data_IF_605151674517
#
_entry.id   IF_605151674517
#
_cell.length_a   1.000
_cell.length_b   1.000
_cell.length_c   1.000
_cell.angle_alpha   90.00
_cell.angle_beta   90.00
_cell.angle_gamma   90.00
#
_symmetry.space_group_name_H-M   'P 1'
#
loop_
_entity.id
_entity.type
_entity.pdbx_description
1 polymer ?
#
# COMPACT_ATOMS: atom_id res chain seq x y z
N UNK A 1 -7.68 -6.04 -24.34
CA UNK A 1 -7.42 -4.63 -23.21
C UNK A 1 -7.30 -5.22 -22.11
N UNK A 2 -5.96 -4.21 -21.69
CA UNK A 2 -5.31 -4.38 -20.21
C UNK A 2 -6.45 -4.38 -19.58
N UNK A 3 -6.90 -5.14 -18.44
CA UNK A 3 -7.66 -4.42 -17.64
C UNK A 3 -7.40 -2.88 -16.47
N UNK A 4 -8.74 -2.43 -16.38
CA UNK A 4 -8.38 -1.13 -15.70
C UNK A 4 -8.76 -1.04 -14.66
N UNK A 5 -8.17 -0.10 -13.47
CA UNK A 5 -8.57 -0.21 -12.01
C UNK A 5 -8.63 1.70 -11.75
N UNK A 6 -9.41 1.76 -10.43
CA UNK A 6 -9.26 2.86 -10.07
C UNK A 6 -8.64 2.98 -9.34
N UNK A 7 -7.84 4.45 -8.90
CA UNK A 7 -7.12 4.23 -7.89
C UNK A 7 -7.58 5.88 -7.84
N UNK A 8 -6.53 6.82 -6.24
CA UNK A 8 -6.66 7.92 -5.60
C UNK A 8 -5.42 8.78 -5.97
N UNK A 9 -5.32 9.48 -6.61
CA UNK A 9 -3.92 10.43 -7.26
C UNK A 9 -4.39 11.98 -6.51
N UNK A 10 -2.91 12.44 -7.02
CA UNK A 10 -2.41 13.95 -7.24
C UNK A 10 -1.31 14.37 -8.62
N UNK A 11 -1.62 15.23 -9.32
CA UNK A 11 -1.03 15.58 -10.20
C UNK A 11 0.07 16.45 -10.10
N UNK A 12 0.27 16.70 -8.91
CA UNK A 12 1.38 17.96 -8.24
C UNK A 12 1.43 18.00 -7.30
N UNK A 13 2.83 18.45 -5.93
CA UNK A 13 2.50 18.56 -4.94
C UNK A 13 1.50 19.70 -4.78
N UNK A 14 1.65 19.67 -3.44
CA UNK A 14 0.35 20.54 -2.60
C UNK A 14 -0.95 20.08 -2.41
N UNK A 15 -1.61 20.99 -1.41
CA UNK A 15 -3.14 20.90 -0.95
C UNK A 15 -4.09 21.04 -2.65
N UNK A 16 -3.96 20.16 -2.91
CA UNK A 16 -4.77 19.99 -4.47
C UNK A 16 -6.11 18.92 -3.67
N UNK A 17 -7.11 18.90 -4.29
CA UNK A 17 -8.40 17.68 -4.23
C UNK A 17 -7.67 16.13 -4.44
N UNK A 18 -7.46 15.32 -4.12
CA UNK A 18 -7.32 13.87 -4.37
C UNK A 18 -8.12 13.47 -5.47
N UNK A 19 -7.54 13.09 -6.78
CA UNK A 19 -8.86 12.54 -8.03
C UNK A 19 -8.89 11.38 -8.13
N UNK A 20 -10.01 10.56 -8.15
CA UNK A 20 -10.24 9.31 -9.01
C UNK A 20 -9.58 9.18 -10.46
N UNK A 21 -8.63 8.47 -10.42
CA UNK A 21 -8.53 8.06 -11.83
C UNK A 21 -8.66 6.96 -12.49
N UNK A 22 -8.47 6.05 -13.71
CA UNK A 22 -8.42 4.86 -14.16
C UNK A 22 -6.76 4.66 -14.67
N UNK A 23 -6.49 3.70 -14.30
CA UNK A 23 -4.81 3.26 -14.08
C UNK A 23 -5.22 1.87 -14.80
N UNK A 24 -4.06 1.11 -15.63
CA UNK A 24 -3.87 -0.23 -15.83
C UNK A 24 -3.44 -1.33 -14.32
N UNK A 25 -4.29 -2.09 -14.91
CA UNK A 25 -4.19 -2.54 -13.17
C UNK A 25 -2.72 -3.56 -13.43
N UNK A 26 -1.78 -3.23 -12.05
CA UNK A 26 -0.03 -3.36 -12.11
C UNK A 26 0.04 -5.35 -12.21
N UNK A 27 1.11 -5.55 -13.21
CA UNK A 27 1.15 -7.07 -13.51
C UNK A 27 2.57 -6.94 -12.11
N UNK A 28 2.66 -7.72 -11.13
CA UNK A 28 2.98 -8.23 -9.90
C UNK A 28 4.33 -9.13 -10.54
N UNK A 29 5.49 -8.29 -10.15
CA UNK A 29 6.62 -8.73 -10.34
C UNK A 29 7.31 -10.21 -9.66
N UNK A 30 8.22 -10.95 -9.58
CA UNK A 30 8.70 -12.02 -9.54
C UNK A 30 8.35 -12.41 -8.21
N UNK A 31 8.93 -11.68 -7.02
CA UNK A 31 8.16 -11.68 -6.04
C UNK A 31 7.69 -11.30 -4.96
N UNK A 32 6.55 -10.70 -5.85
CA UNK A 32 5.11 -9.76 -5.73
C UNK A 32 4.22 -10.24 -5.69
N UNK A 33 2.59 -10.10 -5.12
CA UNK A 33 1.91 -10.33 -5.35
C UNK A 33 1.01 -8.89 -5.58
N UNK A 34 0.07 -9.16 -6.83
CA UNK A 34 -1.11 -8.67 -6.49
C UNK A 34 -2.49 -8.71 -5.60
N UNK A 35 -2.25 -7.59 -5.05
CA UNK A 35 -3.35 -7.37 -3.60
C UNK A 35 -4.98 -7.25 -4.52
N UNK A 36 -5.60 -7.46 -4.18
CA UNK A 36 -7.08 -6.60 -4.79
C UNK A 36 -7.46 -5.86 -3.23
N UNK A 37 -7.45 -4.24 -3.57
CA UNK A 37 -7.59 -3.75 -2.07
C UNK A 37 -8.77 -3.59 -1.43
N UNK A 38 -8.93 -4.36 -0.24
CA UNK A 38 -10.35 -4.28 0.27
C UNK A 38 -10.50 -3.16 1.58
N UNK A 39 -9.78 -2.47 1.76
CA UNK A 39 -9.31 -1.44 2.80
C UNK A 39 -7.76 -0.65 2.83
N UNK A 40 -7.63 0.59 3.00
CA UNK A 40 -6.70 1.34 3.25
C UNK A 40 -7.09 2.40 3.99
N UNK A 41 -5.90 2.43 4.99
CA UNK A 41 -5.72 3.74 5.99
C UNK A 41 -5.19 4.93 5.74
N UNK A 42 -5.22 5.80 6.29
CA UNK A 42 -4.84 7.25 5.88
C UNK A 42 -4.02 7.37 6.95
N UNK A 43 -2.69 8.00 6.72
CA UNK A 43 -1.63 8.13 7.69
C UNK A 43 -1.48 10.26 7.44
N UNK A 44 -0.72 10.65 8.30
CA UNK A 44 -0.26 11.56 8.09
C UNK A 44 0.68 11.81 7.37
N UNK A 45 1.58 10.56 7.05
CA UNK A 45 2.80 11.27 5.79
C UNK A 45 2.25 11.21 4.76
N UNK A 46 0.81 10.44 4.07
CA UNK A 46 0.16 10.56 3.01
C UNK A 46 -0.33 11.92 2.00
N UNK A 47 -0.66 12.99 3.56
CA UNK A 47 -0.98 14.72 3.13
C UNK A 47 0.62 15.36 3.21
N UNK A 48 1.51 15.08 4.10
CA UNK A 48 2.50 15.32 3.97
C UNK A 48 3.67 14.97 2.66
N UNK A 49 2.79 14.02 2.11
CA UNK A 49 4.22 13.27 0.83
C UNK A 49 2.89 14.32 -0.68
N UNK A 50 1.50 14.44 0.11
CA UNK A 50 0.92 15.34 -1.57
C UNK A 50 1.33 16.53 -1.42
N UNK A 51 1.44 17.31 -0.09
CA UNK A 51 1.91 18.55 0.02
C UNK A 51 3.31 18.98 -0.49
N UNK A 52 4.15 18.20 -0.38
CA UNK A 52 5.83 18.00 -0.65
C UNK A 52 6.92 18.43 0.17
N UNK A 53 6.18 18.10 0.94
CA UNK A 53 6.95 17.97 2.63
C UNK A 53 8.12 17.17 2.55
N UNK A 54 7.95 16.50 1.98
CA UNK A 54 9.35 14.92 2.04
C UNK A 54 10.20 15.03 0.89
N UNK A 55 10.00 15.64 -0.27
CA UNK A 55 10.59 15.73 -1.95
C UNK A 55 11.33 16.03 -2.15
N UNK A 56 12.50 16.34 -0.85
CA UNK A 56 13.72 16.20 -0.58
C UNK A 56 14.57 15.52 -0.28
N UNK A 57 13.41 14.01 0.71
CA UNK A 57 13.85 12.71 1.14
C UNK A 57 13.54 11.63 -0.13
N UNK A 58 12.30 11.95 -1.05
CA UNK A 58 11.57 11.01 -1.69
C UNK A 58 11.27 11.67 -2.78
N UNK A 59 11.60 11.09 -3.98
CA UNK A 59 11.11 11.81 -4.97
C UNK A 59 10.19 10.53 -5.71
N UNK A 60 8.75 11.71 -6.04
CA UNK A 60 7.65 10.77 -6.63
C UNK A 60 7.54 11.00 -8.00
N UNK A 61 7.00 10.62 -9.05
CA UNK A 61 6.62 10.56 -9.82
C UNK A 61 5.04 10.65 -9.99
N UNK A 62 4.79 11.76 -10.77
CA UNK A 62 3.32 12.17 -11.19
C UNK A 62 2.46 11.56 -12.33
N UNK A 63 1.00 11.09 -12.11
CA UNK A 63 0.39 11.11 -11.30
C UNK A 63 0.80 9.97 -10.27
N UNK A 64 0.70 10.81 -9.21
CA UNK A 64 1.08 10.45 -7.91
C UNK A 64 -0.04 9.24 -7.08
N UNK A 65 -0.23 8.01 -7.31
CA UNK A 65 -1.54 7.66 -6.53
C UNK A 65 -0.84 7.82 -4.56
N UNK A 66 -1.80 8.16 -4.15
CA UNK A 66 -1.68 8.39 -2.54
C UNK A 66 -1.54 6.96 -1.71
N UNK A 67 -0.94 6.81 -0.21
CA UNK A 67 -1.11 5.13 0.60
C UNK A 67 -0.53 4.43 0.88
N UNK A 68 -0.18 4.34 2.23
CA UNK A 68 0.72 3.05 2.35
C UNK A 68 0.45 2.17 2.65
N UNK A 69 -1.09 1.89 3.77
CA UNK A 69 -1.23 0.95 4.04
C UNK A 69 -2.54 0.40 3.45
N UNK A 70 -2.59 -1.16 3.55
CA UNK A 70 -3.57 -2.25 2.80
C UNK A 70 -3.86 -2.65 3.60
N UNK A 71 -5.09 -3.52 3.41
CA UNK A 71 -5.92 -5.04 3.23
C UNK A 71 -6.68 -5.71 2.30
N UNK A 72 -6.53 -6.46 1.88
CA UNK A 72 -6.93 -7.23 1.27
C UNK A 72 -6.75 -8.75 0.68
N UNK A 73 -7.18 -9.35 -0.48
CA UNK A 73 -7.31 -10.31 -0.73
C UNK A 73 -5.83 -10.40 -2.19
N UNK A 74 -5.18 -11.79 -1.98
CA UNK A 74 -4.01 -12.17 -3.03
C UNK A 74 -4.96 -12.60 -4.66
N UNK A 75 -5.00 -11.46 -5.36
CA UNK A 75 -5.50 -11.91 -6.79
C UNK A 75 -4.26 -12.65 -7.69
N UNK A 76 -3.07 -12.37 -7.59
CA UNK A 76 -2.33 -12.91 -8.55
C UNK A 76 -0.52 -12.90 -8.00
N UNK A 77 0.55 -13.96 -7.93
CA UNK A 77 1.22 -14.33 -7.33
C UNK A 77 2.61 -14.36 -8.43
N UNK A 78 3.42 -13.50 -8.04
CA UNK A 78 4.82 -13.98 -8.78
C UNK A 78 5.08 -15.06 -8.99
N UNK A 79 6.27 -15.56 -9.89
CA UNK A 79 6.78 -17.17 -10.33
C UNK A 79 7.52 -17.02 -8.98
N UNK A 80 8.10 -16.15 -8.37
CA UNK A 80 9.03 -16.07 -6.78
C UNK A 80 8.54 -16.46 -5.62
N UNK A 81 7.16 -16.00 -5.49
CA UNK A 81 6.55 -16.26 -4.24
C UNK A 81 6.22 -17.58 -3.83
N UNK A 82 6.59 -18.03 -2.86
CA UNK A 82 6.66 -18.90 -2.09
C UNK A 82 5.50 -18.67 -0.28
N UNK A 83 5.60 -17.06 0.12
CA UNK A 83 4.91 -17.63 1.51
C UNK A 83 3.38 -17.69 1.32
N UNK A 84 2.64 -16.90 -0.10
CA UNK A 84 1.14 -16.73 -0.43
C UNK A 84 0.93 -17.21 -1.70
N UNK A 85 -0.51 -17.63 -2.31
CA UNK A 85 -1.45 -17.92 -2.91
C UNK A 85 -2.31 -17.05 -3.09
N UNK A 86 -3.08 -17.33 -4.37
CA UNK A 86 -4.15 -16.79 -4.82
C UNK A 86 -5.60 -17.09 -3.77
N UNK A 87 -6.29 -15.86 -3.51
CA UNK A 87 -7.33 -15.99 -2.30
C UNK A 87 -6.70 -15.88 -0.84
N UNK A 88 -5.53 -15.74 -0.68
CA UNK A 88 -4.96 -15.61 0.54
C UNK A 88 -5.79 -14.31 1.29
N UNK A 89 -5.92 -13.92 2.37
CA UNK A 89 -6.22 -12.27 3.26
C UNK A 89 -4.74 -12.17 3.90
N UNK A 90 -4.35 -11.25 3.38
CA UNK A 90 -3.70 -10.22 3.84
C UNK A 90 -3.30 -8.57 4.07
N UNK A 91 -2.34 -8.59 4.49
CA UNK A 91 -2.79 -7.18 5.17
C UNK A 91 -0.79 -6.24 5.20
N UNK A 92 -0.79 -4.96 5.07
CA UNK A 92 0.46 -4.67 5.29
C UNK A 92 0.92 -3.22 4.76
N UNK A 93 2.24 -3.33 4.55
CA UNK A 93 2.54 -1.74 3.81
C UNK A 93 3.71 -1.58 3.45
N UNK A 94 4.15 -1.51 1.74
CA UNK A 94 5.21 -1.34 1.03
C UNK A 94 6.20 -0.53 1.87
N UNK A 95 7.48 -0.94 1.08
CA UNK A 95 8.32 -0.32 1.59
C UNK A 95 8.29 1.08 1.61
N UNK A 96 9.44 1.87 1.81
CA UNK A 96 9.11 3.55 2.00
C UNK A 96 8.89 4.35 0.33
N UNK A 97 9.51 3.66 -0.85
CA UNK A 97 10.11 4.32 -2.05
C UNK A 97 8.84 3.55 -2.83
N UNK A 98 7.98 2.88 -2.25
CA UNK A 98 6.47 2.24 -3.22
C UNK A 98 5.33 2.59 -2.40
N UNK A 99 4.88 3.87 -2.56
CA UNK A 99 3.18 4.03 -2.34
C UNK A 99 2.61 3.79 -3.33
N UNK A 100 1.08 3.59 -3.07
CA UNK A 100 0.22 3.84 -4.09
C UNK A 100 -1.05 2.66 -3.51
N UNK A 101 -1.61 2.38 -2.03
CA UNK A 101 -2.40 1.59 -1.22
C UNK A 101 -3.75 2.11 -1.84
N UNK A 102 -3.89 3.67 -2.05
CA UNK A 102 -5.20 3.80 -2.36
C UNK A 102 -5.70 3.39 -4.23
N UNK A 103 -6.09 2.22 -4.44
CA UNK A 103 -6.15 1.93 -5.54
C UNK A 103 -6.64 0.60 -5.20
N UNK A 104 -7.53 -0.17 -6.34
CA UNK A 104 -8.05 -1.08 -5.93
C UNK A 104 -7.64 -2.60 -6.71
N UNK A 105 -6.39 -2.12 -6.79
CA UNK A 105 -5.02 -3.44 -6.73
C UNK A 105 -3.43 -2.40 -6.33
N UNK A 106 -2.82 -3.52 -5.68
CA UNK A 106 -1.65 -2.93 -5.64
C UNK A 106 -0.61 -4.57 -5.90
N UNK A 107 0.75 -3.55 -6.30
CA UNK A 107 1.56 -5.03 -6.51
C UNK A 107 2.60 -4.52 -5.51
N UNK A 108 2.70 -5.63 -4.14
CA UNK A 108 3.79 -5.33 -3.32
C UNK A 108 4.64 -6.32 -2.96
N UNK A 109 5.87 -6.44 -2.31
CA UNK A 109 6.53 -7.52 -2.18
C UNK A 109 6.01 -8.54 -1.32
N UNK A 110 6.17 -9.78 -1.25
CA UNK A 110 6.21 -11.16 -0.30
C UNK A 110 6.36 -10.59 1.33
N UNK A 111 7.24 -10.21 0.93
CA UNK A 111 7.96 -9.50 2.53
C UNK A 111 7.61 -8.41 3.56
N UNK A 112 6.83 -7.76 2.69
CA UNK A 112 6.18 -6.51 2.83
C UNK A 112 4.81 -6.44 3.85
N UNK A 113 4.46 -7.98 3.32
CA UNK A 113 3.00 -8.17 3.92
C UNK A 113 2.65 -9.49 4.92
N UNK A 114 1.73 -9.22 5.82
CA UNK A 114 1.21 -10.48 6.55
C UNK A 114 0.67 -11.06 6.21
N UNK A 115 -0.35 -12.39 6.72
CA UNK A 115 -1.55 -13.20 6.51
C UNK A 115 -2.36 -12.16 7.49
N UNK A 116 -3.36 -11.80 7.22
CA UNK A 116 -4.54 -11.45 8.21
C UNK A 116 -4.95 -11.81 9.29
N UNK A 117 -4.81 -11.54 10.48
CA UNK A 117 -5.48 -12.32 11.46
C UNK A 117 -6.79 -12.34 11.51
N UNK A 118 -7.59 -13.86 11.92
CA UNK A 118 -8.62 -14.40 11.80
C UNK A 118 -9.54 -13.43 12.27
N UNK A 119 -9.30 -12.97 13.73
CA UNK A 119 -10.42 -12.15 14.53
C UNK A 119 -10.73 -10.73 14.24
N UNK A 120 -10.21 -10.28 12.41
CA UNK A 120 -10.10 -8.96 12.51
C UNK A 120 -10.91 -8.68 10.79
N UNK A 121 -11.87 -7.87 10.40
CA UNK A 121 -12.53 -7.47 9.49
C UNK A 121 -11.12 -6.87 8.65
N UNK A 122 -11.30 -6.48 7.15
CA UNK A 122 -10.56 -5.36 6.54
C UNK A 122 -9.91 -4.16 6.94
N UNK A 123 -11.40 -3.70 7.30
CA UNK A 123 -10.46 -2.31 7.90
C UNK A 123 -10.25 -2.21 8.99
N UNK A 124 -10.04 -3.02 10.32
CA UNK A 124 -9.19 -3.28 11.08
C UNK A 124 -7.71 -3.50 10.88
N UNK A 125 -7.88 -4.27 9.71
CA UNK A 125 -6.53 -4.89 9.82
C UNK A 125 -5.22 -3.97 8.92
N UNK A 126 -6.41 -2.97 7.82
CA UNK A 126 -5.35 -2.14 7.40
C UNK A 126 -5.27 -1.09 8.36
N UNK A 127 -6.28 -0.70 9.44
CA UNK A 127 -5.56 0.12 10.33
C UNK A 127 -4.72 0.30 11.06
N UNK A 128 -3.83 -1.08 11.02
CA UNK A 128 -2.53 -1.58 11.76
C UNK A 128 -1.21 -1.34 11.46
N UNK A 129 -0.77 -1.26 10.23
CA UNK A 129 0.39 -1.92 9.46
C UNK A 129 1.82 -0.81 9.79
N UNK A 130 1.47 0.62 9.42
CA UNK A 130 2.12 1.50 9.67
C UNK A 130 2.03 2.36 10.80
N UNK A 131 1.62 2.27 11.63
CA UNK A 131 0.98 3.10 13.32
C UNK A 131 1.12 2.04 14.03
N UNK A 132 0.90 0.34 14.27
CA UNK A 132 1.27 -0.68 13.98
C UNK A 132 3.30 -0.74 14.24
N UNK A 133 3.94 -0.71 13.03
CA UNK A 133 5.37 -0.55 12.92
C UNK A 133 5.77 0.37 13.47
N UNK A 134 5.32 1.21 13.57
CA UNK A 134 6.22 2.91 14.17
C UNK A 134 5.79 2.82 15.75
N UNK A 135 4.78 2.08 16.42
CA UNK A 135 4.59 2.09 18.15
C UNK A 135 5.72 1.25 18.16
N UNK A 136 5.73 0.05 17.49
CA UNK A 136 6.70 -1.60 18.07
C UNK A 136 8.21 -1.08 17.63
N UNK A 137 8.65 -0.19 16.68
CA UNK A 137 9.99 0.03 16.87
C UNK A 137 10.19 1.35 17.38
N UNK A 138 9.31 2.25 17.96
CA UNK A 138 9.68 3.39 19.04
C UNK A 138 10.16 2.71 20.58
N UNK A 139 8.73 1.67 21.01
CA UNK A 139 9.14 0.73 22.33
C UNK A 139 9.92 -0.24 22.31
N UNK A 140 10.20 -0.81 21.36
CA UNK A 140 11.03 -1.74 20.81
C UNK A 140 12.63 -1.92 20.47
N UNK A 141 12.99 -1.17 19.96
CA UNK A 141 14.24 -0.85 19.16
C UNK A 141 14.75 0.33 19.89
N UNK A 142 14.05 1.83 19.98
CA UNK A 142 14.66 3.08 20.07
C UNK A 142 14.36 3.03 22.13
N UNK A 143 13.40 3.13 22.46
CA UNK A 143 13.60 3.36 23.81
C UNK A 143 13.38 2.00 25.04
N UNK A 144 14.46 1.09 24.77
CA UNK A 144 15.23 -0.37 25.37
C UNK A 144 16.72 0.51 25.81
#
# INVERSE_FOLDING_TARGET
>A
MSETMKAMAVRKYGKQPVEMIDLPVPEPGPEEVLVRVKAASVNPVDFKTRDGDLKAVVKHKFPLVLGNDLAGVVEQVGKDVRNFKVGDKVYGRPGKNNMGTFAQYFAINQYDIAFMPKNLDFVEAASIPLVGLTSYQAFHEIMH
#
